data_IF_992474638354
#
_entry.id   IF_992474638354
#
_cell.length_a   1.000
_cell.length_b   1.000
_cell.length_c   1.000
_cell.angle_alpha   90.00
_cell.angle_beta   90.00
_cell.angle_gamma   90.00
#
_symmetry.space_group_name_H-M   'P 1'
#
loop_
_entity.id
_entity.type
_entity.pdbx_description
1 polymer ?
#
# COMPACT_ATOMS: atom_id res chain seq x y z
N UNK A 1 -15.27 10.38 10.65
CA UNK A 1 -14.76 9.15 11.43
C UNK A 1 -14.05 8.80 10.35
N UNK A 2 -12.58 8.11 10.60
CA UNK A 2 -11.51 7.89 9.64
C UNK A 2 -11.74 6.80 9.37
N UNK A 3 -10.73 6.38 7.88
CA UNK A 3 -11.96 5.15 7.17
C UNK A 3 -10.57 4.33 6.72
N UNK A 4 -10.60 3.35 6.43
CA UNK A 4 -9.17 2.55 6.05
C UNK A 4 -9.67 2.15 4.52
N UNK A 5 -8.91 2.74 3.81
CA UNK A 5 -8.90 2.60 2.03
C UNK A 5 -8.13 1.76 1.34
N UNK A 6 -8.47 0.84 0.29
CA UNK A 6 -7.85 0.02 -0.19
C UNK A 6 -7.60 0.44 -1.76
N UNK A 7 -6.57 0.78 -2.10
CA UNK A 7 -6.41 0.47 -3.57
C UNK A 7 -5.31 -0.19 -4.00
N UNK A 8 -6.13 -1.33 -5.09
CA UNK A 8 -5.18 -2.24 -5.69
C UNK A 8 -5.23 -2.13 -7.00
N UNK A 9 -4.31 -2.97 -7.89
CA UNK A 9 -4.08 -3.26 -9.60
C UNK A 9 -3.07 -3.96 -9.48
N UNK A 10 -3.02 -4.26 -10.90
CA UNK A 10 -1.99 -5.14 -11.56
C UNK A 10 -0.64 -4.13 -11.36
N UNK A 11 0.43 -4.84 -11.38
CA UNK A 11 1.62 -4.28 -11.25
C UNK A 11 1.60 -3.07 -12.81
N UNK A 12 2.54 -1.89 -12.25
CA UNK A 12 2.32 -1.02 -13.18
C UNK A 12 1.33 0.26 -13.59
N UNK A 13 0.37 -0.20 -12.48
CA UNK A 13 -1.38 0.69 -12.57
C UNK A 13 -0.73 2.01 -12.40
N UNK A 14 0.22 2.68 -11.63
CA UNK A 14 0.60 3.38 -11.16
C UNK A 14 0.19 3.63 -9.24
N UNK A 15 0.44 2.84 -8.61
CA UNK A 15 0.15 3.05 -7.34
C UNK A 15 0.89 3.88 -6.38
N UNK A 16 2.28 3.79 -6.63
CA UNK A 16 3.29 4.42 -6.02
C UNK A 16 3.17 6.10 -6.28
N UNK A 17 3.02 6.30 -7.43
CA UNK A 17 2.67 7.48 -7.89
C UNK A 17 1.21 7.96 -7.55
N UNK A 18 0.40 7.42 -7.32
CA UNK A 18 -0.78 8.17 -6.69
C UNK A 18 -0.62 8.06 -5.18
N UNK A 19 -0.01 7.20 -4.03
CA UNK A 19 0.28 7.36 -2.97
C UNK A 19 1.44 8.82 -2.81
N UNK A 20 2.31 8.49 -3.95
CA UNK A 20 3.13 10.01 -3.66
C UNK A 20 2.47 11.53 -3.92
N UNK A 21 1.37 11.29 -4.63
CA UNK A 21 0.62 12.90 -5.34
C UNK A 21 -0.65 12.50 -4.01
N UNK A 22 -0.72 11.60 -3.78
CA UNK A 22 -1.58 12.18 -2.01
C UNK A 22 -0.62 12.76 -0.75
N UNK A 23 0.33 11.92 -0.48
CA UNK A 23 1.31 12.82 -0.28
C UNK A 23 1.93 14.04 0.01
N UNK A 24 2.24 14.46 -1.35
CA UNK A 24 2.53 15.83 -1.88
C UNK A 24 1.02 16.91 -1.25
N UNK A 25 0.09 16.21 -1.73
CA UNK A 25 -1.16 16.90 -1.57
C UNK A 25 -1.56 17.94 0.18
N UNK A 26 -1.11 16.88 1.24
CA UNK A 26 -1.39 16.65 2.25
C UNK A 26 -0.03 17.70 2.59
N UNK A 27 1.61 17.44 2.50
CA UNK A 27 2.38 18.51 2.72
C UNK A 27 2.32 19.70 2.37
N UNK A 28 1.95 20.13 0.97
CA UNK A 28 1.94 21.53 0.22
C UNK A 28 0.53 22.33 0.98
N UNK A 29 -0.18 21.30 1.82
CA UNK A 29 -1.23 21.92 2.76
C UNK A 29 -0.34 22.32 3.96
N UNK A 30 0.33 21.84 4.49
CA UNK A 30 1.04 22.01 5.68
C UNK A 30 0.55 20.64 6.72
N UNK A 31 0.01 20.03 6.09
CA UNK A 31 0.04 18.32 7.01
C UNK A 31 0.85 17.53 7.01
N UNK A 32 0.93 17.02 7.89
CA UNK A 32 2.03 15.74 8.40
C UNK A 32 1.38 14.40 7.70
N UNK A 33 1.80 13.12 6.82
CA UNK A 33 1.84 12.54 7.32
C UNK A 33 2.83 11.58 7.56
N UNK A 34 2.09 9.88 7.19
CA UNK A 34 3.00 9.11 7.71
C UNK A 34 3.33 8.00 6.30
N UNK A 35 4.18 7.51 5.60
CA UNK A 35 4.34 6.81 4.81
C UNK A 35 5.09 5.60 5.49
N UNK A 36 4.47 3.93 4.59
CA UNK A 36 5.03 3.05 5.19
C UNK A 36 4.82 2.08 4.02
N UNK A 37 6.22 1.53 3.70
CA UNK A 37 6.40 0.51 2.54
C UNK A 37 7.40 -0.84 3.53
N UNK A 38 7.21 -1.94 3.00
CA UNK A 38 8.05 -3.33 3.18
C UNK A 38 9.56 -3.15 3.15
N UNK A 39 10.20 -3.42 4.22
CA UNK A 39 11.30 -3.47 4.63
C UNK A 39 12.24 -4.57 3.38
N UNK A 40 11.37 -5.47 3.06
CA UNK A 40 11.99 -5.99 1.49
C UNK A 40 12.21 -5.58 0.35
N UNK A 41 12.02 -4.39 -0.30
CA UNK A 41 12.10 -3.39 -1.10
C UNK A 41 13.31 -3.10 -0.73
N UNK A 42 14.49 -3.44 -1.32
CA UNK A 42 16.15 -3.39 -0.47
C UNK A 42 16.17 -2.48 -2.68
N UNK A 43 15.37 -2.87 -3.26
CA UNK A 43 16.25 -1.75 -4.70
C UNK A 43 15.71 -0.25 -4.43
N UNK A 44 15.28 0.06 -3.50
CA UNK A 44 15.11 1.82 -3.38
C UNK A 44 15.58 2.02 -1.98
N UNK A 45 15.91 0.97 -1.15
CA UNK A 45 16.38 1.67 0.27
C UNK A 45 15.08 2.13 0.76
N UNK A 46 15.38 2.98 1.38
CA UNK A 46 14.03 3.55 2.35
C UNK A 46 13.31 4.72 1.51
N UNK A 47 13.75 4.93 0.08
CA UNK A 47 12.93 5.72 -0.46
C UNK A 47 11.66 5.14 -1.36
N UNK A 48 10.83 5.73 -1.24
CA UNK A 48 10.11 5.37 -2.50
C UNK A 48 9.75 5.88 -3.84
N UNK A 49 10.11 5.45 -4.94
CA UNK A 49 10.79 5.85 -6.30
C UNK A 49 9.79 5.41 -6.92
N UNK A 50 8.97 6.28 -8.23
CA UNK A 50 8.42 6.13 -9.40
C UNK A 50 9.42 5.97 -10.74
N UNK A 51 9.11 5.34 -11.70
CA UNK A 51 9.92 5.23 -13.15
C UNK A 51 10.40 7.03 -13.89
N UNK A 52 9.11 7.61 -13.55
CA UNK A 52 9.31 8.97 -14.20
C UNK A 52 9.36 10.20 -13.07
N UNK A 53 9.29 9.89 -11.89
CA UNK A 53 9.73 11.46 -10.91
C UNK A 53 10.04 11.38 -9.89
N UNK A 54 9.00 11.90 -9.22
CA UNK A 54 9.15 12.48 -7.61
C UNK A 54 9.42 11.19 -6.49
N UNK A 55 10.75 11.12 -5.91
CA UNK A 55 10.89 10.83 -4.74
C UNK A 55 10.31 11.16 -3.31
N UNK A 56 10.11 9.68 -2.42
CA UNK A 56 9.87 10.48 -0.76
C UNK A 56 10.70 9.47 -0.02
N UNK A 57 11.15 9.77 1.02
CA UNK A 57 11.66 9.06 1.95
C UNK A 57 10.55 8.05 3.13
N UNK A 58 10.94 7.38 2.93
CA UNK A 58 9.57 6.32 3.97
C UNK A 58 9.82 6.93 5.71
N UNK A 59 8.72 6.94 6.25
CA UNK A 59 8.59 7.35 7.52
C UNK A 59 9.09 5.74 8.34
N UNK A 60 8.35 4.56 8.00
CA UNK A 60 8.48 3.26 8.21
C UNK A 60 8.92 2.33 7.32
N UNK A 61 10.07 1.69 7.12
CA UNK A 61 9.96 0.36 6.84
C UNK A 61 9.13 -0.92 7.52
N UNK A 62 8.38 -1.48 7.33
CA UNK A 62 7.64 -2.72 8.05
C UNK A 62 8.21 -4.02 7.65
N UNK A 63 8.39 -4.91 9.08
CA UNK A 63 8.95 -6.02 9.12
C UNK A 63 7.42 -7.12 9.63
N UNK A 64 6.94 -8.36 8.68
CA UNK A 64 6.09 -8.86 9.84
C UNK A 64 5.66 -8.76 11.06
N UNK A 65 6.76 -9.08 11.53
CA UNK A 65 6.83 -9.34 13.23
C UNK A 65 6.27 -7.70 13.96
N UNK A 66 6.44 -7.12 13.38
CA UNK A 66 6.05 -5.23 13.67
C UNK A 66 4.79 -5.39 14.24
N UNK A 67 4.01 -4.41 15.70
CA UNK A 67 3.09 -4.14 15.92
C UNK A 67 2.90 -2.48 15.43
N UNK A 68 2.48 -2.35 14.77
CA UNK A 68 2.45 -1.14 13.75
C UNK A 68 1.26 0.27 14.32
N UNK A 69 0.58 -0.63 15.46
CA UNK A 69 -0.62 -0.01 15.92
C UNK A 69 0.57 0.76 16.83
N UNK A 70 1.23 0.19 17.95
CA UNK A 70 2.20 1.06 18.70
C UNK A 70 3.42 1.68 18.33
N UNK A 71 3.76 1.63 17.00
CA UNK A 71 4.74 2.44 16.75
C UNK A 71 3.68 3.56 16.54
N UNK A 72 2.79 3.55 15.33
CA UNK A 72 2.02 5.18 14.87
C UNK A 72 1.75 5.63 16.14
N UNK A 73 0.78 4.71 17.16
CA UNK A 73 0.48 5.43 18.53
C UNK A 73 1.41 6.63 19.18
N UNK A 74 2.58 5.49 19.43
CA UNK A 74 4.16 6.63 19.94
C UNK A 74 4.59 7.48 19.25
N UNK A 75 4.45 7.65 17.98
CA UNK A 75 5.31 8.59 17.00
C UNK A 75 4.58 9.29 15.82
N UNK A 76 3.20 9.05 15.62
CA UNK A 76 3.23 9.38 14.43
C UNK A 76 1.95 9.97 14.93
N UNK A 77 1.09 9.80 16.08
CA UNK A 77 -0.38 9.86 16.41
C UNK A 77 -0.83 11.33 15.94
N UNK A 78 -0.31 12.58 15.45
CA UNK A 78 -0.80 13.35 14.97
C UNK A 78 -0.74 13.67 13.31
N UNK A 79 -0.09 12.55 12.77
CA UNK A 79 -0.11 12.64 11.29
C UNK A 79 -1.79 13.33 10.51
N UNK A 80 -2.06 13.75 9.50
CA UNK A 80 -3.04 13.61 8.91
C UNK A 80 -3.64 12.60 8.38
N UNK A 81 -2.90 11.73 7.62
CA UNK A 81 -3.08 10.50 6.88
C UNK A 81 -1.33 9.22 7.59
N UNK A 82 -2.51 8.25 7.17
CA UNK A 82 -1.19 7.13 6.72
C UNK A 82 -1.56 6.36 5.47
N UNK A 83 0.13 6.64 4.94
CA UNK A 83 -0.08 5.90 3.82
C UNK A 83 0.70 4.42 3.48
N UNK A 84 0.06 3.69 2.73
CA UNK A 84 1.02 2.20 2.97
C UNK A 84 1.14 2.07 1.11
N UNK A 85 2.33 1.67 0.88
CA UNK A 85 2.33 0.66 -0.11
C UNK A 85 2.84 -0.74 -0.10
N UNK A 86 2.75 -1.22 -1.14
CA UNK A 86 2.88 -2.77 -1.44
C UNK A 86 2.34 -3.66 0.02
N UNK A 87 0.99 -3.20 0.55
CA UNK A 87 0.04 -3.36 1.59
C UNK A 87 -0.45 -4.57 1.61
N UNK A 88 -0.49 -5.31 0.34
CA UNK A 88 -0.41 -6.81 0.54
C UNK A 88 0.92 -7.46 0.98
N UNK A 89 1.69 -6.78 1.42
CA UNK A 89 3.20 -7.86 2.19
C UNK A 89 2.43 -8.04 3.82
N UNK A 90 1.56 -7.03 3.85
CA UNK A 90 1.09 -7.26 5.77
C UNK A 90 0.78 -8.01 5.90
N UNK A 91 0.81 -8.76 7.14
CA UNK A 91 0.13 -10.09 7.55
C UNK A 91 -1.43 -9.22 8.07
N UNK A 92 -2.39 -10.50 8.00
CA UNK A 92 -3.36 -10.04 8.81
C UNK A 92 -3.72 -9.79 10.01
N UNK A 93 -2.77 -9.50 11.04
CA UNK A 93 -2.81 -8.76 12.12
C UNK A 93 -2.46 -7.45 11.58
N UNK A 94 -0.96 -7.23 10.98
CA UNK A 94 -1.19 -5.77 10.65
C UNK A 94 -2.01 -5.21 9.90
N UNK A 95 -2.62 -5.75 9.23
CA UNK A 95 -3.92 -5.03 8.41
C UNK A 95 -5.22 -4.56 9.50
N UNK A 96 -5.17 -5.41 10.77
CA UNK A 96 -6.29 -5.38 11.75
C UNK A 96 -5.71 -4.01 13.06
N UNK A 97 -4.55 -4.33 12.55
CA UNK A 97 -3.75 -3.01 13.21
C UNK A 97 -4.06 -1.51 12.91
N UNK A 98 -3.93 -1.82 10.76
CA UNK A 98 -4.64 -0.37 10.68
C UNK A 98 -6.01 0.24 10.91
N UNK A 99 -6.86 -0.92 11.07
CA UNK A 99 -8.23 -0.59 11.03
C UNK A 99 -8.75 0.08 12.50
N UNK A 100 -7.41 -0.54 13.60
CA UNK A 100 -7.74 -0.30 14.86
C UNK A 100 -6.98 1.57 15.25
N UNK A 101 -6.15 1.71 14.20
CA UNK A 101 -5.51 3.14 14.01
C UNK A 101 -6.88 3.85 13.38
N UNK A 102 -8.03 3.70 12.19
CA UNK A 102 -9.18 4.51 12.21
C UNK A 102 -9.76 4.56 13.29
N UNK A 103 -9.87 3.66 13.68
CA UNK A 103 -11.16 3.41 15.32
C UNK A 103 -10.70 4.44 16.30
N UNK A 104 -9.23 4.37 16.81
CA UNK A 104 -8.66 4.82 17.80
C UNK A 104 -7.90 5.99 17.88
N UNK A 105 -7.51 6.51 16.63
CA UNK A 105 -6.55 7.56 16.52
C UNK A 105 -7.48 8.29 15.79
N UNK A 106 -8.37 8.00 15.13
CA UNK A 106 -9.28 8.78 13.89
C UNK A 106 -8.40 9.17 13.05
N UNK A 107 -7.65 8.65 12.55
CA UNK A 107 -6.57 8.77 11.32
C UNK A 107 -6.68 8.05 10.34
N UNK A 108 -7.03 8.81 8.99
CA UNK A 108 -7.18 7.84 7.74
C UNK A 108 -6.53 7.53 7.29
N UNK A 109 -6.34 6.07 6.78
CA UNK A 109 -5.25 4.90 6.45
C UNK A 109 -5.60 4.64 4.78
N UNK A 110 -4.78 4.83 4.11
CA UNK A 110 -4.85 4.47 2.47
C UNK A 110 -3.77 3.75 2.24
N UNK A 111 -4.01 2.55 1.78
CA UNK A 111 -3.29 1.07 1.73
C UNK A 111 -3.39 1.08 0.13
N UNK A 112 -2.30 0.57 -0.62
CA UNK A 112 -2.19 0.12 -2.06
C UNK A 112 -1.27 -0.84 -2.22
N UNK A 113 -1.82 -1.72 -2.85
CA UNK A 113 -1.29 -3.18 -3.31
C UNK A 113 -1.26 -3.63 -4.52
N UNK A 114 -0.89 -4.88 -4.41
CA UNK A 114 -1.56 -6.21 -5.54
C UNK A 114 -2.98 -6.76 -5.02
N UNK A 115 -3.66 -6.81 -5.25
CA UNK A 115 -4.68 -7.97 -4.97
C UNK A 115 -4.56 -9.52 -4.79
N UNK A 116 -4.10 -9.80 -6.55
CA UNK A 116 -3.43 -11.31 -6.20
C UNK A 116 -1.83 -11.33 -6.84
N UNK A 117 -1.05 -12.64 -6.29
CA UNK A 117 -0.01 -13.13 -6.33
C UNK A 117 -0.26 -13.54 -8.30
N UNK A 118 1.03 -13.50 -8.80
CA UNK A 118 1.63 -14.10 -10.46
C UNK A 118 1.28 -15.47 -9.96
N UNK A 119 1.41 -16.43 -8.73
CA UNK A 119 1.01 -17.65 -8.79
C UNK A 119 -0.18 -18.39 -9.36
N UNK A 120 -0.61 -19.01 -9.84
CA UNK A 120 -2.34 -19.56 -10.06
C UNK A 120 -2.73 -20.21 -8.96
N UNK A 121 -1.88 -20.83 -8.32
CA UNK A 121 -2.07 -21.49 -6.88
C UNK A 121 -2.37 -20.79 -5.90
N UNK A 122 -1.54 -19.82 -5.91
CA UNK A 122 -1.84 -18.96 -4.72
C UNK A 122 -3.20 -18.58 -4.95
N UNK A 123 -4.15 -18.10 -3.53
CA UNK A 123 -5.08 -17.08 -3.61
C UNK A 123 -4.81 -15.89 -3.26
N UNK A 124 -3.61 -15.15 -3.93
CA UNK A 124 -3.78 -14.11 -3.62
C UNK A 124 -2.58 -13.75 -2.17
N UNK A 125 -2.22 -12.37 -1.89
CA UNK A 125 -1.63 -12.22 -0.46
C UNK A 125 -2.86 -12.05 0.62
N UNK A 126 -2.20 -13.09 1.78
CA UNK A 126 -2.68 -12.17 3.21
C UNK A 126 -3.12 -11.14 3.54
N UNK A 127 -2.11 -10.42 3.27
CA UNK A 127 -3.03 -8.44 3.66
C UNK A 127 -3.81 -7.89 2.42
N UNK A 128 -3.53 -8.45 1.23
CA UNK A 128 -4.30 -8.17 0.41
C UNK A 128 -6.27 -8.87 0.74
N UNK A 129 -6.05 -10.19 0.89
CA UNK A 129 -7.27 -10.75 1.50
C UNK A 129 -8.12 -9.75 2.71
N UNK A 130 -7.15 -9.85 3.18
CA UNK A 130 -7.69 -9.22 4.47
C UNK A 130 -8.43 -7.52 4.10
N UNK A 131 -7.39 -7.09 3.22
CA UNK A 131 -7.54 -5.37 3.58
C UNK A 131 -9.22 -5.85 2.57
N UNK A 132 -9.47 -6.49 1.64
CA UNK A 132 -10.58 -6.75 0.65
C UNK A 132 -11.90 -7.15 2.12
N UNK A 133 -11.13 -7.90 3.09
CA UNK A 133 -12.28 -8.62 3.87
C UNK A 133 -12.75 -7.19 4.58
N UNK A 134 -12.26 -5.83 5.21
CA UNK A 134 -12.08 -4.99 6.15
C UNK A 134 -12.41 -3.62 5.78
N UNK A 135 -11.52 -3.35 4.69
CA UNK A 135 -11.64 -1.87 4.08
C UNK A 135 -12.98 -1.49 4.11
N UNK A 136 -13.21 -0.62 4.45
CA UNK A 136 -14.48 0.79 4.68
C UNK A 136 -14.59 1.00 2.74
N UNK A 137 -13.65 0.80 2.25
CA UNK A 137 -13.67 1.88 0.96
C UNK A 137 -12.44 1.05 0.03
N UNK A 138 -12.90 0.21 -0.80
CA UNK A 138 -11.93 -0.70 -1.81
C UNK A 138 -12.26 -0.12 -3.58
N UNK A 139 -11.14 0.31 -4.17
CA UNK A 139 -11.03 0.89 -5.42
C UNK A 139 -9.95 0.01 -6.18
N UNK A 140 -10.62 -0.25 -7.74
CA UNK A 140 -9.48 -1.37 -8.56
C UNK A 140 -8.81 0.18 -9.08
N UNK A 141 -7.37 0.53 -9.13
CA UNK A 141 -6.84 1.35 -10.01
C UNK A 141 -6.17 0.27 -11.63
N UNK A 142 -6.99 0.61 -12.60
CA UNK A 142 -7.45 0.89 -13.92
C UNK A 142 -5.82 0.08 -14.77
N UNK A 143 -5.55 -0.74 -15.38
CA UNK A 143 -4.08 -0.61 -16.02
C UNK A 143 -4.27 -1.22 -17.35
N UNK A 144 -3.94 -0.87 -18.60
CA UNK A 144 -4.03 -1.65 -19.49
C UNK A 144 -2.94 -2.88 -20.05
N UNK A 145 -3.89 -3.89 -20.60
CA UNK A 145 -2.14 -5.19 -20.42
C UNK A 145 -1.96 -4.54 -22.34
N UNK A 146 -0.59 -5.20 -22.23
CA UNK A 146 -0.27 -5.26 -23.36
C UNK A 146 -1.10 -5.48 -24.58
N UNK A 147 -1.91 -6.40 -24.32
CA UNK A 147 -3.25 -7.21 -25.10
C UNK A 147 -4.25 -6.12 -25.70
N UNK A 148 -3.90 -4.83 -25.11
CA UNK A 148 -5.10 -3.72 -25.66
C UNK A 148 -6.29 -4.03 -24.12
N UNK A 149 -6.30 -4.87 -23.72
CA UNK A 149 -7.54 -5.25 -22.46
C UNK A 149 -6.84 -5.17 -20.91
N UNK A 150 -8.15 -4.69 -20.56
CA UNK A 150 -7.62 -4.20 -18.97
C UNK A 150 -7.01 -5.48 -17.85
N UNK A 151 -5.99 -4.95 -17.48
CA UNK A 151 -4.72 -5.93 -16.66
C UNK A 151 -5.36 -6.28 -15.61
N UNK A 152 -5.69 -7.58 -15.34
CA UNK A 152 -6.83 -8.05 -14.00
C UNK A 152 -5.57 -8.95 -13.42
N UNK A 153 -4.47 -9.56 -14.31
CA UNK A 153 -3.22 -10.40 -13.01
C UNK A 153 -1.84 -9.83 -13.54
N UNK A 154 -1.04 -10.52 -12.38
CA UNK A 154 0.34 -10.27 -12.94
C UNK A 154 0.43 -11.62 -13.49
N UNK A 155 1.90 -11.83 -14.27
CA UNK A 155 2.38 -12.43 -14.69
C UNK A 155 3.92 -12.42 -14.82
N UNK A 156 4.65 -13.48 -14.44
CA UNK A 156 5.53 -13.97 -15.16
C UNK A 156 6.76 -14.82 -15.85
N UNK A 157 7.04 -14.30 -17.04
CA UNK A 157 7.60 -15.30 -17.79
C UNK A 157 8.97 -15.81 -17.01
N UNK A 158 9.06 -17.51 -17.23
CA UNK A 158 10.51 -18.06 -17.21
C UNK A 158 10.60 -18.25 -18.87
N UNK A 159 12.09 -18.26 -19.25
CA UNK A 159 12.42 -18.69 -20.01
C UNK A 159 11.42 -18.39 -21.56
N UNK A 160 10.91 -17.33 -21.30
CA UNK A 160 9.86 -16.65 -23.02
C UNK A 160 8.18 -18.01 -22.49
N UNK A 161 7.77 -18.26 -21.38
CA UNK A 161 6.84 -19.28 -21.21
C UNK A 161 6.27 -18.57 -20.18
N UNK A 162 4.86 -18.41 -20.21
CA UNK A 162 3.76 -18.10 -18.76
C UNK A 162 4.18 -19.24 -17.70
#
# INVERSE_FOLDING_TARGET
>A
MAKLYFRYGAMGCGKTMQLLQVAFNYEERGHKVCVIKPATDTKNGTKLLTRIGPERETDICFTRDMDLYDIIAKRFSKVSCILVDEAHFMTPEQVDQLMLITIDLDIPVMAYGLRLNFRQKDNGFEGATRLLQIAHDIEEIKTICECGRKATRNTRFLDGKL
#
